data_IF_385366211615
#
_entry.id   IF_385366211615
#
_cell.length_a   1.000
_cell.length_b   1.000
_cell.length_c   1.000
_cell.angle_alpha   90.00
_cell.angle_beta   90.00
_cell.angle_gamma   90.00
#
_symmetry.space_group_name_H-M   'P 1'
#
loop_
_entity.id
_entity.type
_entity.pdbx_description
1 polymer ?
#
# COMPACT_ATOMS: atom_id res chain seq x y z
N UNK A 1 20.74 -30.91 24.10
CA UNK A 1 19.78 -29.60 23.76
C UNK A 1 20.29 -28.76 25.10
N UNK A 2 20.04 -29.10 26.19
CA UNK A 2 19.95 -28.20 27.53
C UNK A 2 21.25 -27.34 27.83
N UNK A 3 22.48 -28.39 27.26
CA UNK A 3 23.80 -28.12 27.44
C UNK A 3 23.92 -27.18 26.82
N UNK A 4 23.46 -26.88 25.22
CA UNK A 4 24.22 -26.13 24.76
C UNK A 4 23.12 -25.02 24.86
N UNK A 5 22.05 -24.73 25.28
CA UNK A 5 21.36 -23.56 25.26
C UNK A 5 21.50 -23.18 26.59
N UNK A 6 21.99 -23.74 27.62
CA UNK A 6 22.76 -22.83 28.64
C UNK A 6 24.04 -21.93 28.08
N UNK A 7 24.32 -22.91 27.33
CA UNK A 7 26.20 -22.01 26.67
C UNK A 7 25.71 -21.21 25.65
N UNK A 8 24.59 -21.07 25.02
CA UNK A 8 24.53 -19.70 24.58
C UNK A 8 23.68 -18.76 25.43
N UNK A 9 23.23 -19.40 26.91
CA UNK A 9 22.57 -18.51 27.30
C UNK A 9 24.12 -17.61 28.22
N UNK A 10 24.60 -18.43 28.31
CA UNK A 10 26.18 -17.81 29.01
C UNK A 10 26.65 -16.57 27.90
N UNK A 11 26.86 -17.22 26.71
CA UNK A 11 27.68 -16.48 25.68
C UNK A 11 26.65 -15.00 25.45
N UNK A 12 25.59 -14.99 25.41
CA UNK A 12 24.39 -13.78 25.29
C UNK A 12 24.33 -12.70 26.29
N UNK A 13 24.37 -13.36 27.98
CA UNK A 13 24.97 -12.67 29.31
C UNK A 13 26.20 -11.63 29.05
N UNK A 14 27.37 -12.79 28.81
CA UNK A 14 28.65 -11.95 28.66
C UNK A 14 28.71 -10.68 27.56
N UNK A 15 28.07 -11.09 26.33
CA UNK A 15 27.78 -9.99 25.41
C UNK A 15 27.18 -8.81 25.90
N UNK A 16 26.13 -9.04 26.60
CA UNK A 16 25.21 -8.31 27.36
C UNK A 16 25.62 -7.41 28.33
N UNK A 17 26.34 -7.42 29.48
CA UNK A 17 27.28 -7.11 30.74
C UNK A 17 28.55 -6.51 30.09
N UNK A 18 29.43 -6.70 28.85
CA UNK A 18 30.29 -5.91 28.18
C UNK A 18 30.21 -6.27 26.72
N UNK A 19 29.58 -5.14 25.76
CA UNK A 19 29.36 -6.13 24.52
C UNK A 19 30.60 -5.18 23.70
N UNK A 20 31.71 -4.40 24.47
CA UNK A 20 32.94 -4.03 23.98
C UNK A 20 34.11 -4.78 23.75
N UNK A 21 34.03 -6.07 24.65
CA UNK A 21 35.49 -7.13 24.67
C UNK A 21 34.34 -8.60 24.46
N UNK A 22 33.59 -8.92 25.11
CA UNK A 22 32.88 -10.04 24.63
C UNK A 22 31.94 -10.08 23.25
N UNK A 23 32.00 -9.02 22.28
CA UNK A 23 31.60 -9.54 21.07
C UNK A 23 32.09 -10.37 19.83
N UNK A 24 33.24 -10.94 19.93
CA UNK A 24 33.58 -11.62 19.29
C UNK A 24 33.24 -13.12 19.85
N UNK A 25 33.02 -13.36 20.96
CA UNK A 25 32.10 -14.90 21.29
C UNK A 25 31.05 -14.68 20.37
N UNK A 26 30.44 -13.88 19.84
CA UNK A 26 29.42 -14.33 18.66
C UNK A 26 29.86 -15.42 17.84
N UNK A 27 30.77 -15.29 17.97
CA UNK A 27 31.80 -16.37 16.47
C UNK A 27 31.32 -17.95 16.80
N UNK A 28 31.47 -18.37 18.06
CA UNK A 28 30.85 -19.62 18.36
C UNK A 28 29.65 -19.83 18.69
N UNK A 29 28.83 -18.69 18.14
CA UNK A 29 26.83 -19.09 18.41
C UNK A 29 26.86 -19.82 16.65
N UNK A 30 27.47 -18.20 15.57
CA UNK A 30 27.71 -18.79 14.78
C UNK A 30 28.15 -20.15 13.99
N UNK A 31 28.94 -20.76 14.26
CA UNK A 31 29.73 -22.16 14.33
C UNK A 31 28.60 -22.82 14.34
N UNK A 32 27.80 -22.74 15.69
CA UNK A 32 26.95 -23.98 15.89
C UNK A 32 25.76 -23.34 15.18
N UNK A 33 25.45 -22.48 14.57
CA UNK A 33 24.11 -22.30 13.66
C UNK A 33 24.96 -22.89 12.27
N UNK A 34 26.18 -23.09 11.66
CA UNK A 34 26.70 -23.58 10.64
C UNK A 34 26.81 -24.72 10.70
N UNK A 35 26.95 -25.27 11.81
CA UNK A 35 27.56 -26.80 11.74
C UNK A 35 26.04 -27.50 11.70
N UNK A 36 25.23 -27.45 11.62
CA UNK A 36 23.27 -28.09 11.78
C UNK A 36 23.37 -27.85 12.86
N UNK A 37 24.20 -27.74 14.07
CA UNK A 37 23.66 -28.17 15.21
C UNK A 37 22.36 -27.92 15.68
N UNK A 38 21.63 -27.00 14.77
CA UNK A 38 19.98 -26.94 15.48
C UNK A 38 19.48 -26.95 14.12
N UNK A 39 17.73 -27.68 14.52
CA UNK A 39 17.09 -27.46 13.58
C UNK A 39 15.89 -27.22 13.81
N UNK A 40 14.76 -26.52 13.33
CA UNK A 40 13.42 -26.13 13.49
C UNK A 40 13.67 -25.27 14.48
N UNK A 41 12.44 -25.31 15.90
CA UNK A 41 12.43 -24.92 16.73
C UNK A 41 13.98 -24.50 17.81
N UNK A 42 14.31 -25.33 17.34
CA UNK A 42 16.03 -24.90 18.14
C UNK A 42 17.08 -23.57 17.29
N UNK A 43 16.47 -23.75 16.38
CA UNK A 43 16.73 -22.39 15.72
C UNK A 43 16.73 -21.51 15.53
N UNK A 44 15.43 -21.04 15.60
CA UNK A 44 14.24 -19.92 16.52
C UNK A 44 14.68 -19.44 17.44
N UNK A 45 15.01 -20.70 18.27
CA UNK A 45 15.38 -20.34 19.69
C UNK A 45 16.75 -19.32 19.90
N UNK A 46 18.01 -19.58 19.02
CA UNK A 46 19.05 -19.34 18.29
C UNK A 46 19.29 -17.91 18.10
N UNK A 47 17.82 -17.45 16.77
CA UNK A 47 17.80 -16.33 16.47
C UNK A 47 17.13 -15.18 17.65
N UNK A 48 16.23 -15.77 18.37
CA UNK A 48 15.59 -14.69 19.46
C UNK A 48 16.63 -14.57 19.99
N UNK A 49 17.42 -15.68 20.72
CA UNK A 49 18.50 -14.89 21.85
C UNK A 49 19.64 -14.51 20.98
N UNK A 50 19.80 -14.23 20.08
CA UNK A 50 20.39 -13.36 19.44
C UNK A 50 20.31 -11.75 19.22
N UNK A 51 18.75 -11.85 18.81
CA UNK A 51 18.06 -10.58 18.83
C UNK A 51 17.90 -9.60 20.12
N UNK A 52 17.79 -10.47 21.42
CA UNK A 52 17.59 -9.86 22.67
C UNK A 52 18.96 -9.62 23.03
N UNK A 53 20.24 -9.90 22.41
CA UNK A 53 21.57 -9.25 22.63
C UNK A 53 21.95 -7.89 21.63
N UNK A 54 21.02 -8.14 20.39
CA UNK A 54 21.43 -6.90 19.35
C UNK A 54 20.23 -5.85 19.97
N UNK A 55 19.62 -6.21 20.52
CA UNK A 55 18.45 -5.14 21.51
C UNK A 55 19.09 -4.70 22.69
N UNK A 56 19.80 -5.22 23.16
CA UNK A 56 20.61 -4.15 24.10
C UNK A 56 21.80 -3.37 23.79
N UNK A 57 22.43 -3.87 22.65
CA UNK A 57 23.43 -3.16 21.99
C UNK A 57 23.49 -2.21 21.04
N UNK A 58 22.52 -2.62 20.04
CA UNK A 58 22.16 -1.67 19.02
C UNK A 58 21.83 -0.07 19.35
N UNK A 59 22.52 1.41 19.03
CA UNK A 59 22.75 2.25 19.14
C UNK A 59 21.11 2.81 18.30
N UNK A 60 21.19 3.93 18.67
CA UNK A 60 19.87 4.26 17.35
C UNK A 60 19.98 5.79 16.56
N UNK A 61 21.33 5.31 16.40
CA UNK A 61 21.86 5.44 14.84
C UNK A 61 22.05 4.16 14.01
N UNK A 62 22.31 4.95 13.01
CA UNK A 62 23.27 3.78 11.92
C UNK A 62 23.93 4.25 11.65
N UNK A 63 25.22 2.96 11.51
CA UNK A 63 26.77 3.10 11.59
C UNK A 63 26.93 3.95 10.14
N UNK A 64 27.88 4.31 9.99
CA UNK A 64 28.22 4.55 8.27
C UNK A 64 28.95 3.83 8.29
N UNK A 65 29.31 3.73 6.80
CA UNK A 65 29.95 2.31 6.45
C UNK A 65 30.99 3.55 5.61
N UNK A 66 32.32 2.40 5.37
CA UNK A 66 33.59 3.71 4.70
C UNK A 66 33.26 3.76 3.45
N UNK A 67 31.95 3.21 2.69
CA UNK A 67 31.40 3.69 1.41
C UNK A 67 30.24 4.37 1.62
N UNK A 68 30.52 5.57 2.49
CA UNK A 68 29.41 6.52 2.84
C UNK A 68 29.68 7.44 2.42
N UNK A 69 31.68 7.38 2.66
CA UNK A 69 32.18 8.94 3.23
C UNK A 69 32.60 9.52 1.47
N UNK A 70 31.50 10.86 1.92
CA UNK A 70 31.80 12.18 0.89
C UNK A 70 32.72 12.51 1.24
N UNK A 71 34.26 12.90 0.52
CA UNK A 71 35.06 13.69 0.71
C UNK A 71 34.80 15.14 1.69
N UNK A 72 34.28 14.97 3.10
CA UNK A 72 34.42 16.41 4.15
C UNK A 72 35.56 15.49 4.87
N UNK A 73 36.82 16.63 4.63
CA UNK A 73 38.05 16.49 5.34
C UNK A 73 37.77 16.49 6.46
N UNK A 74 36.53 16.94 7.65
CA UNK A 74 36.94 18.44 8.50
C UNK A 74 36.05 17.06 9.62
N UNK A 75 35.28 16.08 9.40
CA UNK A 75 35.13 15.69 10.43
C UNK A 75 35.07 13.96 10.25
N UNK A 76 36.30 13.49 10.31
CA UNK A 76 36.87 11.86 10.44
C UNK A 76 36.40 11.69 11.78
N UNK A 77 35.06 11.72 12.31
CA UNK A 77 34.84 11.09 13.28
C UNK A 77 35.52 9.35 13.22
N UNK A 78 36.47 8.75 13.46
CA UNK A 78 36.87 7.35 13.73
C UNK A 78 35.55 6.46 13.52
N UNK A 79 34.80 5.94 12.90
CA UNK A 79 34.57 4.36 13.47
C UNK A 79 34.80 4.25 14.06
N UNK A 80 34.30 4.21 15.52
CA UNK A 80 35.03 3.35 17.00
C UNK A 80 35.16 1.68 16.56
N UNK A 81 36.22 1.10 16.43
CA UNK A 81 36.46 -0.33 15.82
C UNK A 81 35.16 -1.06 16.63
N UNK A 82 34.53 -0.99 17.71
CA UNK A 82 33.20 -1.46 18.30
C UNK A 82 32.36 -1.54 17.05
N UNK A 83 31.86 -0.03 16.61
CA UNK A 83 31.01 0.35 15.85
C UNK A 83 31.06 -0.63 14.63
N UNK A 84 32.38 -0.70 13.91
CA UNK A 84 32.69 -2.18 12.99
C UNK A 84 32.68 -3.40 13.16
N UNK A 85 32.87 -3.87 14.36
CA UNK A 85 32.77 -4.92 15.32
C UNK A 85 31.23 -5.48 15.19
N UNK A 86 30.14 -4.63 15.89
CA UNK A 86 29.21 -4.80 15.83
C UNK A 86 28.41 -4.96 14.49
N UNK A 87 28.83 -3.65 13.74
CA UNK A 87 27.95 -4.19 12.02
C UNK A 87 28.51 -4.68 11.27
N UNK A 88 29.45 -5.76 11.33
CA UNK A 88 30.50 -6.91 11.10
C UNK A 88 29.32 -8.37 11.81
N UNK A 89 28.78 -7.92 13.20
CA UNK A 89 28.41 -8.90 13.51
C UNK A 89 27.01 -9.40 13.04
N UNK A 90 26.52 -8.43 13.39
CA UNK A 90 24.93 -7.64 12.94
C UNK A 90 24.47 -8.13 11.26
N UNK A 91 25.30 -7.74 10.77
CA UNK A 91 25.47 -8.01 9.15
C UNK A 91 25.14 -9.15 8.73
N UNK A 92 26.29 -10.37 9.91
CA UNK A 92 26.27 -11.62 9.26
C UNK A 92 25.21 -12.15 10.16
N UNK A 93 24.35 -11.86 11.22
CA UNK A 93 23.08 -12.38 11.83
C UNK A 93 22.24 -12.22 10.76
N UNK A 94 21.51 -11.10 10.46
CA UNK A 94 20.49 -10.68 9.37
C UNK A 94 20.86 -11.47 7.85
N UNK A 95 21.90 -11.94 7.45
CA UNK A 95 22.43 -12.34 6.44
C UNK A 95 22.15 -14.07 6.14
N UNK A 96 22.35 -14.78 7.55
CA UNK A 96 21.85 -16.45 8.16
C UNK A 96 20.66 -16.24 8.18
N UNK A 97 19.94 -15.27 8.67
CA UNK A 97 18.53 -15.91 8.65
C UNK A 97 18.06 -15.39 7.48
N UNK A 98 18.45 -14.61 6.04
CA UNK A 98 18.04 -13.87 5.00
C UNK A 98 17.75 -15.24 4.24
N UNK A 99 18.99 -15.56 4.58
CA UNK A 99 19.42 -16.98 3.89
C UNK A 99 19.15 -18.38 3.98
N UNK A 100 18.22 -18.26 4.73
CA UNK A 100 17.41 -19.13 6.01
C UNK A 100 16.08 -19.52 5.12
N UNK A 101 15.74 -20.15 4.38
CA UNK A 101 14.18 -20.37 4.19
C UNK A 101 13.10 -21.12 5.30
N UNK A 102 13.45 -20.79 6.19
CA UNK A 102 12.83 -21.55 7.29
C UNK A 102 11.96 -20.88 8.05
N UNK A 103 10.62 -21.10 8.23
CA UNK A 103 9.25 -20.53 9.31
C UNK A 103 10.15 -19.57 10.34
N UNK A 104 11.04 -20.32 11.25
CA UNK A 104 11.58 -19.51 11.79
C UNK A 104 12.38 -18.30 11.97
N UNK A 105 13.20 -18.29 10.60
CA UNK A 105 13.35 -17.74 10.17
C UNK A 105 12.98 -16.00 9.91
N UNK A 106 11.74 -16.16 9.28
CA UNK A 106 10.73 -15.24 8.56
C UNK A 106 10.20 -14.87 9.58
N UNK A 107 9.62 -15.75 11.11
CA UNK A 107 9.37 -15.10 12.57
C UNK A 107 10.26 -14.78 12.85
N UNK A 108 11.34 -14.86 12.99
CA UNK A 108 12.66 -13.69 13.66
C UNK A 108 13.00 -12.62 12.81
N UNK A 109 13.09 -12.45 11.77
CA UNK A 109 12.57 -11.47 10.71
C UNK A 109 11.89 -10.37 11.00
N UNK A 110 10.63 -11.29 10.92
CA UNK A 110 9.62 -9.96 11.59
C UNK A 110 9.49 -9.08 12.73
N UNK A 111 10.26 -10.26 13.57
CA UNK A 111 10.52 -9.77 14.93
C UNK A 111 11.84 -8.72 14.81
N UNK A 112 12.87 -8.47 14.56
CA UNK A 112 14.12 -7.77 14.31
C UNK A 112 13.49 -6.33 13.24
N UNK A 113 12.61 -7.02 11.77
CA UNK A 113 12.22 -5.90 11.22
C UNK A 113 11.36 -4.42 12.35
N UNK A 114 10.35 -5.31 13.16
CA UNK A 114 9.69 -4.48 14.33
C UNK A 114 10.42 -3.74 15.47
N UNK A 115 11.78 -3.94 15.35
CA UNK A 115 12.65 -2.96 16.05
C UNK A 115 14.13 -2.52 15.91
N UNK A 116 14.27 -2.74 14.54
CA UNK A 116 15.52 -2.20 13.94
C UNK A 116 15.54 -1.75 12.79
N UNK A 117 14.07 -1.09 12.24
CA UNK A 117 14.00 -0.62 11.10
C UNK A 117 14.74 0.93 10.78
N UNK A 118 15.44 1.18 12.13
CA UNK A 118 15.81 2.57 11.97
C UNK A 118 17.57 2.37 11.81
N UNK A 119 17.89 0.59 12.25
CA UNK A 119 19.35 0.72 12.08
C UNK A 119 19.84 0.11 10.39
N UNK A 120 21.52 -0.77 10.19
CA UNK A 120 21.60 -0.90 8.92
C UNK A 120 20.64 -2.21 8.05
N UNK A 121 21.18 -2.47 6.83
CA UNK A 121 20.57 -3.87 6.72
C UNK A 121 19.50 -3.87 6.63
N UNK A 122 18.48 -3.06 6.73
CA UNK A 122 17.07 -2.81 6.61
C UNK A 122 16.15 -3.72 5.38
N UNK A 123 17.01 -2.48 4.17
CA UNK A 123 16.39 -3.46 2.59
C UNK A 123 16.85 -4.80 3.29
N UNK A 124 17.76 -5.50 3.24
CA UNK A 124 17.68 -6.89 3.45
C UNK A 124 16.88 -7.93 4.56
N UNK A 125 16.58 -7.02 5.50
CA UNK A 125 15.27 -7.08 6.36
C UNK A 125 14.49 -7.51 5.72
N UNK A 126 13.92 -6.65 4.72
CA UNK A 126 12.90 -6.24 4.24
C UNK A 126 12.26 -7.24 3.21
N UNK A 127 13.60 -7.77 2.45
CA UNK A 127 13.86 -8.77 1.12
C UNK A 127 13.04 -10.19 1.82
N UNK A 128 13.74 -10.47 2.73
CA UNK A 128 13.58 -11.00 3.89
C UNK A 128 12.15 -11.67 4.49
N UNK A 129 11.56 -10.71 4.66
CA UNK A 129 10.31 -10.65 5.33
C UNK A 129 9.00 -10.79 4.40
N UNK A 130 9.54 -9.51 2.68
CA UNK A 130 8.61 -10.11 1.58
C UNK A 130 8.96 -11.93 1.03
N UNK A 131 9.65 -12.28 1.41
CA UNK A 131 10.10 -13.42 0.76
C UNK A 131 9.11 -14.33 1.63
N UNK A 132 9.23 -13.95 2.91
CA UNK A 132 8.22 -14.77 3.93
C UNK A 132 6.54 -14.52 3.38
N UNK A 133 6.53 -13.75 3.00
CA UNK A 133 4.90 -13.44 2.66
C UNK A 133 4.09 -14.64 1.62
N UNK A 134 5.16 -15.07 1.10
CA UNK A 134 5.08 -15.95 -0.44
C UNK A 134 4.10 -17.60 0.27
N UNK A 135 4.76 -18.21 1.07
CA UNK A 135 4.71 -19.09 2.09
C UNK A 135 3.11 -19.41 1.95
N UNK A 136 2.69 -20.66 2.54
CA UNK A 136 1.37 -21.25 3.05
C UNK A 136 1.37 -21.75 4.44
N UNK A 137 0.25 -20.92 5.68
CA UNK A 137 0.09 -21.51 6.83
C UNK A 137 0.22 -19.78 7.30
N UNK A 138 -0.06 -19.50 8.36
CA UNK A 138 0.60 -18.49 9.69
C UNK A 138 1.26 -17.47 9.45
N UNK A 139 2.88 -18.01 9.22
CA UNK A 139 3.71 -17.78 8.45
C UNK A 139 3.57 -16.03 7.65
N UNK A 140 3.42 -16.51 6.12
CA UNK A 140 3.21 -15.76 5.58
C UNK A 140 1.96 -14.56 5.89
N UNK A 141 1.29 -14.73 6.62
CA UNK A 141 0.40 -13.85 6.93
C UNK A 141 0.87 -12.69 7.80
N UNK A 142 1.37 -13.21 9.33
CA UNK A 142 2.41 -12.45 10.00
C UNK A 142 3.52 -11.48 9.50
N UNK A 143 3.94 -12.40 7.92
CA UNK A 143 4.83 -11.17 7.42
C UNK A 143 3.82 -10.08 6.78
N UNK A 144 2.91 -10.48 6.17
CA UNK A 144 2.10 -9.22 5.44
C UNK A 144 1.87 -8.87 6.83
N UNK A 145 1.57 -9.08 7.82
CA UNK A 145 0.83 -7.94 8.74
C UNK A 145 2.11 -6.92 9.48
N UNK A 146 3.25 -7.62 9.48
CA UNK A 146 4.50 -6.90 10.15
C UNK A 146 4.81 -5.33 8.87
N UNK A 147 4.83 -6.10 7.17
CA UNK A 147 4.79 -4.93 6.46
C UNK A 147 3.26 -4.02 6.74
N UNK A 148 2.23 -4.24 6.74
CA UNK A 148 1.25 -3.45 7.29
C UNK A 148 1.32 -2.69 8.54
N UNK A 149 1.75 -2.69 9.28
CA UNK A 149 2.22 -2.39 10.67
C UNK A 149 2.69 -0.88 10.53
N UNK A 150 4.34 -1.95 10.01
CA UNK A 150 5.49 -1.04 9.12
C UNK A 150 4.91 0.73 8.72
N UNK A 151 4.27 0.09 7.32
CA UNK A 151 3.88 0.95 6.38
C UNK A 151 2.95 2.10 7.46
N UNK A 152 2.15 1.82 8.28
CA UNK A 152 1.57 2.63 8.88
C UNK A 152 2.32 3.23 10.42
N UNK A 153 3.01 2.81 10.42
CA UNK A 153 4.09 3.78 11.61
C UNK A 153 4.85 4.76 11.31
N UNK A 154 5.58 4.33 10.08
CA UNK A 154 6.57 5.41 9.54
C UNK A 154 6.00 6.60 9.58
N UNK A 155 6.48 7.54 10.11
CA UNK A 155 6.55 8.88 9.83
C UNK A 155 7.69 9.57 9.18
N UNK A 156 8.91 8.91 8.85
CA UNK A 156 9.46 9.58 7.68
C UNK A 156 9.25 9.79 6.12
N UNK A 157 9.21 8.18 6.00
CA UNK A 157 8.72 7.92 4.69
C UNK A 157 10.35 6.94 4.17
N UNK A 158 11.12 6.90 4.84
CA UNK A 158 12.50 6.29 4.65
C UNK A 158 12.40 4.68 4.34
N UNK A 159 11.50 3.84 5.72
CA UNK A 159 11.16 2.31 5.46
C UNK A 159 10.21 2.43 4.49
N UNK A 160 9.04 2.97 4.61
CA UNK A 160 8.33 2.93 3.09
C UNK A 160 9.28 2.91 1.21
N UNK A 161 9.43 3.70 1.25
CA UNK A 161 10.51 3.87 0.33
C UNK A 161 11.19 2.46 0.12
N UNK A 162 12.35 2.11 1.03
CA UNK A 162 13.04 0.74 1.28
C UNK A 162 12.19 -0.34 0.88
N UNK A 163 10.60 -0.67 1.59
CA UNK A 163 9.65 -1.36 1.39
C UNK A 163 9.43 -1.45 -0.32
N UNK A 164 9.14 -0.48 -1.06
CA UNK A 164 8.66 -0.15 -1.90
C UNK A 164 10.17 -0.37 -3.18
N UNK A 165 10.75 -0.03 -2.73
CA UNK A 165 12.59 -0.60 -3.70
C UNK A 165 12.58 -2.18 -3.61
N UNK A 166 12.33 -2.66 -2.22
CA UNK A 166 12.56 -4.18 -2.61
C UNK A 166 11.44 -4.98 -3.27
N UNK A 167 10.31 -4.19 -3.23
CA UNK A 167 9.10 -4.92 -3.73
C UNK A 167 9.51 -4.82 -5.44
N UNK A 168 9.78 -4.11 -5.85
CA UNK A 168 10.42 -4.06 -7.46
C UNK A 168 11.63 -5.44 -7.68
N UNK A 169 12.29 -5.41 -6.55
CA UNK A 169 13.51 -6.29 -6.87
C UNK A 169 13.12 -7.80 -6.35
N UNK A 170 12.11 -8.09 -5.61
CA UNK A 170 11.33 -9.02 -5.06
C UNK A 170 10.32 -9.53 -5.40
N UNK A 171 10.31 -11.13 -5.48
CA UNK A 171 8.33 -11.66 -5.26
C UNK A 171 7.82 -10.71 -3.92
N UNK A 172 6.60 -10.77 -3.76
CA UNK A 172 5.74 -10.47 -2.81
C UNK A 172 4.38 -11.39 -2.67
N UNK A 173 3.74 -11.22 -1.32
CA UNK A 173 2.16 -11.55 -1.83
C UNK A 173 1.48 -10.48 -2.26
N UNK A 174 0.62 -10.31 -3.06
CA UNK A 174 -0.50 -9.44 -3.73
C UNK A 174 -0.95 -8.74 -2.38
N UNK A 175 -1.65 -9.18 -1.23
CA UNK A 175 -2.25 -8.52 0.22
C UNK A 175 -1.34 -7.52 0.43
N UNK A 176 0.06 -7.34 0.14
CA UNK A 176 0.71 -6.18 0.14
C UNK A 176 0.54 -4.75 -0.56
N UNK A 177 0.03 -5.54 -2.28
CA UNK A 177 -0.40 -4.28 -2.31
C UNK A 177 -1.60 -3.53 -2.21
N UNK A 178 -2.37 -4.22 -1.52
CA UNK A 178 -3.84 -3.41 -0.84
C UNK A 178 -3.20 -2.66 0.62
N UNK A 179 -2.26 -3.31 1.12
CA UNK A 179 -1.95 -2.22 2.03
C UNK A 179 -1.29 -0.88 2.10
N UNK A 180 -0.53 -0.97 0.22
CA UNK A 180 -0.24 0.29 -0.08
C UNK A 180 -1.78 1.02 -0.37
N UNK A 181 -2.47 1.03 -0.22
CA UNK A 181 -3.67 1.78 -0.35
C UNK A 181 -4.29 2.58 0.88
N UNK A 182 -3.50 2.07 2.02
CA UNK A 182 -4.10 3.20 3.13
C UNK A 182 -2.66 3.04 4.20
N UNK A 183 -1.95 3.99 3.45
CA UNK A 183 -0.34 4.85 4.60
C UNK A 183 -0.77 5.97 4.76
N UNK A 184 -0.80 6.33 5.75
CA UNK A 184 -0.93 7.71 6.46
C UNK A 184 0.21 8.68 6.03
N UNK A 185 1.50 8.53 6.09
CA UNK A 185 2.34 9.40 5.79
C UNK A 185 1.78 9.64 4.10
N UNK A 186 1.78 8.82 3.25
CA UNK A 186 1.21 9.16 1.76
C UNK A 186 -0.02 9.96 1.50
N UNK A 187 -0.99 9.79 2.37
CA UNK A 187 -2.48 10.05 2.49
C UNK A 187 -2.39 11.87 3.12
N UNK A 188 -1.22 11.30 3.75
CA UNK A 188 -1.97 13.07 4.70
C UNK A 188 -0.51 13.98 3.71
N UNK A 189 0.85 13.74 2.91
CA UNK A 189 0.96 14.36 1.94
C UNK A 189 0.07 14.77 0.58
N UNK A 190 -0.76 14.23 0.55
CA UNK A 190 -1.53 14.42 -0.72
C UNK A 190 -2.98 15.38 -0.46
N UNK A 191 -2.82 16.05 0.92
CA UNK A 191 -4.28 16.62 1.40
C UNK A 191 -3.74 17.93 0.98
N UNK A 192 -4.54 18.77 0.78
CA UNK A 192 -4.26 20.07 0.48
C UNK A 192 -3.52 20.94 2.04
N UNK A 193 -3.14 22.33 1.80
CA UNK A 193 -3.08 22.73 2.87
C UNK A 193 -3.84 23.79 3.66
N UNK A 194 -5.09 23.73 3.02
CA UNK A 194 -6.56 24.05 3.71
C UNK A 194 -6.95 22.82 4.25
N UNK A 195 -6.90 21.41 3.69
CA UNK A 195 -7.24 20.66 4.39
C UNK A 195 -6.64 19.93 5.71
N UNK A 196 -5.39 20.42 5.50
CA UNK A 196 -4.44 20.06 7.00
C UNK A 196 -4.94 21.23 7.95
N UNK A 197 -4.71 22.16 7.23
CA UNK A 197 -5.38 23.06 8.27
C UNK A 197 -6.55 23.56 9.15
N UNK A 198 -7.72 22.62 8.20
CA UNK A 198 -9.04 22.23 8.73
C UNK A 198 -9.12 21.38 9.73
N UNK A 199 -8.65 20.49 9.68
CA UNK A 199 -7.94 18.99 10.31
C UNK A 199 -7.14 19.77 11.90
N UNK A 200 -6.24 20.67 11.52
CA UNK A 200 -5.34 21.42 13.08
C UNK A 200 -6.57 21.83 13.79
N UNK A 201 -7.54 22.74 13.22
CA UNK A 201 -7.74 23.63 13.40
C UNK A 201 -9.23 22.87 14.22
N UNK A 202 -10.32 21.56 13.82
CA UNK A 202 -10.95 20.64 14.08
C UNK A 202 -10.48 20.02 15.53
N UNK A 203 -9.36 19.29 15.45
CA UNK A 203 -8.93 18.56 16.37
C UNK A 203 -8.19 19.79 17.75
N UNK A 204 -8.03 20.79 17.30
CA UNK A 204 -7.98 21.90 18.73
C UNK A 204 -9.12 22.59 19.28
N UNK A 205 -10.36 22.50 18.65
CA UNK A 205 -11.65 23.02 18.67
C UNK A 205 -11.99 22.81 20.46
N UNK A 206 -11.94 21.72 20.90
CA UNK A 206 -11.64 21.51 22.36
C UNK A 206 -10.80 21.77 23.57
N UNK A 207 -9.81 22.14 23.09
CA UNK A 207 -8.80 22.57 23.81
C UNK A 207 -8.34 24.25 24.12
N UNK A 208 -9.88 24.68 24.38
CA UNK A 208 -9.57 26.31 25.34
C UNK A 208 -10.86 27.12 25.34
N UNK A 209 -10.97 26.73 26.72
CA UNK A 209 -11.05 27.69 27.66
C UNK A 209 -11.28 27.81 29.02
N UNK A 210 -10.87 26.44 29.42
CA UNK A 210 -11.08 26.24 31.40
C UNK A 210 -9.38 26.13 31.78
N UNK A 211 -8.57 25.78 31.38
CA UNK A 211 -7.48 25.26 32.34
C UNK A 211 -6.15 26.42 32.01
N UNK A 212 -6.57 27.81 31.53
CA UNK A 212 -5.44 29.07 31.75
C UNK A 212 -5.27 29.77 33.01
N UNK A 213 -6.35 28.93 34.03
CA UNK A 213 -6.20 30.15 35.13
C UNK A 213 -5.20 29.38 36.76
N UNK A 214 -5.04 27.74 36.35
CA UNK A 214 -4.43 27.21 37.40
C UNK A 214 -2.81 27.14 37.79
N UNK A 215 -2.13 27.61 36.44
CA UNK A 215 -1.05 27.08 36.25
C UNK A 215 0.45 28.27 36.75
N UNK A 216 -0.44 29.88 37.44
CA UNK A 216 0.23 30.59 37.69
C UNK A 216 0.60 31.08 39.24
N UNK A 217 0.85 30.13 40.02
CA UNK A 217 0.93 30.48 40.97
C UNK A 217 2.50 29.91 41.70
N UNK A 218 3.65 29.51 40.92
CA UNK A 218 4.71 29.83 41.73
C UNK A 218 5.91 30.89 40.85
N UNK A 219 5.47 31.93 41.58
CA UNK A 219 6.64 32.78 41.32
C UNK A 219 8.07 32.72 41.25
N UNK A 220 8.71 31.87 41.17
CA UNK A 220 10.20 31.37 41.46
C UNK A 220 11.03 33.23 40.89
N UNK A 221 11.52 34.08 42.23
CA UNK A 221 11.98 34.55 41.84
C UNK A 221 13.42 34.87 41.18
N UNK A 222 13.51 35.07 39.84
CA UNK A 222 14.66 34.61 38.97
C UNK A 222 15.65 36.39 39.32
N UNK A 223 16.94 36.33 39.62
CA UNK A 223 17.72 37.05 39.67
C UNK A 223 17.76 37.88 37.96
N UNK A 224 17.83 39.24 37.53
CA UNK A 224 17.24 40.00 36.51
C UNK A 224 18.72 39.27 35.41
N UNK A 225 19.89 38.83 35.90
CA UNK A 225 20.26 38.25 35.10
C UNK A 225 19.70 36.95 34.45
N UNK A 226 19.37 35.68 35.02
CA UNK A 226 19.16 34.84 35.23
C UNK A 226 17.64 35.22 34.14
N UNK A 227 16.72 36.08 33.99
CA UNK A 227 15.53 36.25 33.11
C UNK A 227 15.77 36.22 31.74
N UNK A 228 17.12 37.37 31.66
CA UNK A 228 17.70 37.41 30.40
C UNK A 228 18.27 36.32 29.69
N UNK A 229 19.27 35.66 29.95
CA UNK A 229 19.83 34.21 29.35
C UNK A 229 18.49 33.27 29.47
N UNK A 230 17.35 33.03 30.46
CA UNK A 230 16.51 31.92 29.83
C UNK A 230 15.67 32.69 28.76
N UNK A 231 15.37 34.17 28.93
CA UNK A 231 14.89 34.77 27.30
C UNK A 231 15.34 34.45 26.33
N UNK A 232 16.83 34.15 26.55
CA UNK A 232 17.86 33.90 25.41
C UNK A 232 17.76 32.69 24.55
N UNK A 233 17.80 31.98 25.54
CA UNK A 233 17.66 30.47 25.73
C UNK A 233 16.48 29.98 24.76
N UNK A 234 15.25 30.39 25.55
CA UNK A 234 13.85 30.16 24.94
C UNK A 234 13.98 31.01 23.39
N UNK A 235 14.72 31.80 22.77
CA UNK A 235 14.61 32.72 21.96
C UNK A 235 15.15 31.70 20.61
N UNK A 236 16.93 31.43 20.77
CA UNK A 236 17.78 30.35 20.07
C UNK A 236 16.72 29.09 20.14
N UNK A 237 16.04 28.65 21.57
CA UNK A 237 15.19 27.00 21.17
C UNK A 237 14.25 27.35 20.27
N UNK A 238 13.47 28.55 19.63
CA UNK A 238 12.37 28.94 19.23
C UNK A 238 13.02 28.15 17.95
N UNK A 239 13.94 29.89 17.67
CA UNK A 239 14.68 29.58 16.34
C UNK A 239 15.16 28.44 15.86
N UNK A 240 15.79 27.48 16.93
CA UNK A 240 16.19 26.29 16.22
C UNK A 240 14.95 25.38 15.92
N UNK A 241 13.94 25.65 16.48
CA UNK A 241 12.63 24.89 16.56
C UNK A 241 12.35 25.01 14.80
N UNK A 242 11.92 26.44 14.37
CA UNK A 242 11.86 26.84 13.42
C UNK A 242 12.55 26.63 12.24
N UNK A 243 13.61 26.37 12.33
CA UNK A 243 14.77 25.90 11.56
C UNK A 243 14.63 24.07 11.41
N UNK A 244 14.54 23.42 12.37
CA UNK A 244 14.31 21.92 12.31
C UNK A 244 13.06 21.42 11.49
N UNK A 245 11.98 22.65 12.31
CA UNK A 245 10.38 22.13 11.21
C UNK A 245 10.71 22.70 9.94
N UNK A 246 11.40 23.63 9.42
CA UNK A 246 11.59 23.93 7.94
C UNK A 246 12.59 22.25 7.00
N UNK A 247 13.54 22.11 7.39
CA UNK A 247 14.25 21.13 7.35
C UNK A 247 13.38 19.93 7.20
N UNK A 248 12.41 19.49 8.16
CA UNK A 248 11.26 18.40 7.91
C UNK A 248 10.85 18.52 7.02
N UNK A 249 9.92 19.64 6.74
CA UNK A 249 9.14 19.71 5.77
C UNK A 249 9.98 19.24 4.11
N UNK A 250 10.91 19.84 4.48
CA UNK A 250 11.97 19.47 2.92
C UNK A 250 12.09 18.10 2.56
N UNK A 251 12.92 17.55 4.13
CA UNK A 251 13.12 16.72 4.05
C UNK A 251 11.73 15.18 3.58
N UNK A 252 10.50 15.95 4.24
CA UNK A 252 9.32 15.44 4.06
C UNK A 252 8.86 14.98 2.78
N UNK A 253 8.97 16.41 1.69
CA UNK A 253 8.60 16.60 0.37
C UNK A 253 9.66 15.45 -0.33
N UNK A 254 10.92 15.29 -0.09
CA UNK A 254 12.28 14.71 -0.82
C UNK A 254 11.69 13.03 -0.60
N UNK A 255 11.27 12.55 0.82
CA UNK A 255 10.88 11.32 0.64
C UNK A 255 9.17 11.01 0.23
N UNK A 256 8.41 11.86 -0.06
CA UNK A 256 7.37 11.89 -0.45
C UNK A 256 6.99 11.66 -2.38
N UNK A 257 8.16 12.30 -2.73
CA UNK A 257 8.46 12.41 -4.12
C UNK A 257 9.08 10.89 -4.09
N UNK A 258 10.69 10.56 -3.75
CA UNK A 258 11.00 9.59 -3.49
C UNK A 258 9.74 8.52 -3.59
N UNK A 259 8.67 8.56 -2.55
CA UNK A 259 7.71 7.11 -2.69
C UNK A 259 7.08 7.32 -3.90
N UNK A 260 6.57 8.08 -4.39
CA UNK A 260 5.36 8.66 -5.05
C UNK A 260 5.98 7.76 -6.90
N UNK A 261 7.61 8.19 -6.76
CA UNK A 261 8.06 7.52 -8.12
C UNK A 261 8.03 6.33 -7.73
N UNK A 262 8.33 5.59 -6.59
CA UNK A 262 8.36 4.19 -6.63
C UNK A 262 6.93 3.31 -6.39
N UNK A 263 6.14 4.22 -6.07
CA UNK A 263 4.38 3.77 -6.39
C UNK A 263 4.02 3.23 -7.58
N UNK A 264 4.61 4.28 -8.23
CA UNK A 264 4.32 4.77 -10.10
C UNK A 264 5.38 3.59 -10.64
N UNK A 265 6.88 3.16 -10.52
CA UNK A 265 7.33 2.13 -10.72
C UNK A 265 7.04 0.48 -10.60
N UNK A 266 6.19 0.40 -9.23
CA UNK A 266 5.86 -0.32 -8.79
C UNK A 266 4.51 -0.86 -9.45
N UNK A 267 3.72 -0.33 -9.40
CA UNK A 267 2.10 -0.48 -10.54
C UNK A 267 2.30 -0.69 -11.79
N UNK A 268 3.30 0.50 -12.36
CA UNK A 268 4.23 0.00 -13.72
C UNK A 268 4.86 -1.53 -14.32
N UNK A 269 5.36 -1.60 -13.47
CA UNK A 269 6.34 -3.02 -13.72
C UNK A 269 5.23 -4.32 -13.27
N UNK A 270 4.21 -4.46 -12.37
CA UNK A 270 3.68 -5.14 -12.21
C UNK A 270 2.63 -5.23 -13.48
N UNK A 271 1.77 -4.12 -13.73
CA UNK A 271 1.33 -4.02 -15.55
C UNK A 271 1.76 -4.80 -16.16
N UNK A 272 2.91 -4.35 -16.98
CA UNK A 272 3.93 -4.70 -17.57
C UNK A 272 4.28 -6.68 -17.42
N UNK A 273 4.41 -6.90 -16.45
CA UNK A 273 4.78 -8.20 -15.64
C UNK A 273 3.47 -9.14 -16.10
N UNK A 274 2.35 -8.44 -16.55
CA UNK A 274 1.30 -9.72 -16.59
C UNK A 274 1.30 -10.13 -15.21
N UNK A 275 1.02 -10.02 -14.02
CA UNK A 275 0.60 -10.23 -12.72
C UNK A 275 -0.33 -10.15 -12.43
N UNK A 276 -1.55 -10.63 -13.40
CA UNK A 276 -2.71 -10.48 -12.54
C UNK A 276 -3.48 -10.92 -11.63
N UNK A 277 -3.28 -11.69 -10.60
CA UNK A 277 -2.85 -11.41 -9.23
C UNK A 277 -2.93 -10.52 -8.58
N UNK A 278 -2.42 -9.45 -8.92
CA UNK A 278 -1.67 -7.59 -8.31
C UNK A 278 -2.76 -7.03 -8.72
N UNK A 279 -3.68 -7.01 -9.78
CA UNK A 279 -4.05 -6.24 -11.07
C UNK A 279 -5.08 -5.32 -10.28
N UNK A 280 -6.10 -5.91 -9.19
CA UNK A 280 -7.35 -5.38 -8.79
C UNK A 280 -6.98 -4.16 -7.46
N UNK A 281 -5.93 -4.48 -6.98
CA UNK A 281 -4.87 -3.42 -5.87
C UNK A 281 -4.23 -2.31 -6.59
N UNK A 282 -3.74 -2.96 -8.12
CA UNK A 282 -2.96 -1.73 -8.28
C UNK A 282 -3.94 -0.55 -9.36
N UNK A 283 -5.35 -0.92 -9.63
CA UNK A 283 -6.14 -0.48 -10.29
C UNK A 283 -6.64 0.19 -9.35
N UNK A 284 -7.22 0.33 -8.67
CA UNK A 284 -7.60 0.64 -6.69
C UNK A 284 -6.36 1.67 -6.55
N UNK A 285 -5.15 1.61 -6.63
CA UNK A 285 -4.07 2.52 -6.48
C UNK A 285 -3.87 3.14 -7.34
N UNK A 286 -4.03 3.47 -8.38
CA UNK A 286 -4.03 4.26 -9.85
C UNK A 286 -5.10 5.03 -9.14
N UNK A 287 -6.20 4.69 -9.65
CA UNK A 287 -7.31 5.97 -9.04
C UNK A 287 -7.10 6.19 -7.95
N UNK A 288 -6.68 6.08 -7.00
CA UNK A 288 -6.48 6.88 -5.25
C UNK A 288 -5.16 8.07 -5.36
N UNK A 289 -4.54 7.24 -6.15
CA UNK A 289 -3.13 8.29 -6.55
C UNK A 289 -3.04 8.77 -7.51
N UNK A 290 -3.81 9.08 -8.76
CA UNK A 290 -4.00 10.13 -9.90
C UNK A 290 -3.84 11.43 -9.82
N UNK A 291 -3.50 11.78 -8.41
CA UNK A 291 -2.66 13.09 -8.47
C UNK A 291 -1.01 13.41 -8.28
N UNK A 292 -0.84 11.94 -8.81
CA UNK A 292 0.99 12.17 -8.46
C UNK A 292 1.32 11.51 -9.80
N UNK A 293 0.31 10.70 -10.58
CA UNK A 293 0.74 10.20 -12.06
C UNK A 293 1.11 11.32 -12.46
N UNK A 294 2.36 11.02 -13.42
CA UNK A 294 3.04 12.07 -14.48
C UNK A 294 2.62 11.95 -15.74
N UNK A 295 1.86 13.62 -16.27
CA UNK A 295 1.24 13.25 -17.31
C UNK A 295 1.87 12.59 -18.83
N UNK A 296 3.44 12.52 -18.66
CA UNK A 296 3.77 11.82 -20.16
C UNK A 296 3.72 10.09 -19.92
N UNK A 297 2.97 9.55 -18.64
CA UNK A 297 2.82 8.63 -18.74
C UNK A 297 1.61 7.56 -18.75
N UNK A 298 0.32 9.11 -19.32
CA UNK A 298 -0.61 8.65 -19.27
C UNK A 298 -1.28 7.82 -20.85
N UNK A 299 -0.90 7.87 -22.01
CA UNK A 299 -0.86 7.17 -22.88
C UNK A 299 -0.33 5.97 -23.07
N UNK A 300 0.78 5.71 -22.46
CA UNK A 300 1.49 4.38 -22.67
C UNK A 300 0.67 3.57 -21.17
N UNK A 301 -0.33 4.29 -20.17
CA UNK A 301 -1.05 3.64 -19.54
C UNK A 301 -1.96 3.43 -19.52
N UNK A 302 -3.17 3.84 -20.57
CA UNK A 302 -3.89 3.73 -21.58
C UNK A 302 -3.89 2.34 -22.12
N UNK A 303 -3.02 2.07 -22.54
CA UNK A 303 -3.01 1.07 -23.51
C UNK A 303 -2.59 -0.71 -22.80
N UNK A 304 -2.04 0.08 -22.03
CA UNK A 304 -1.53 -1.21 -20.50
C UNK A 304 -2.60 -1.56 -19.90
N UNK A 305 -3.54 -0.55 -19.64
CA UNK A 305 -4.85 -0.88 -19.10
C UNK A 305 -5.62 -1.74 -19.67
N UNK A 306 -6.14 -1.44 -21.34
CA UNK A 306 -7.04 -1.79 -22.01
C UNK A 306 -6.61 -2.83 -22.28
N UNK A 307 -5.29 -3.26 -22.80
CA UNK A 307 -5.05 -4.67 -23.19
C UNK A 307 -4.80 -5.49 -21.87
N UNK A 308 -4.69 -4.84 -20.76
CA UNK A 308 -5.30 -6.29 -19.93
C UNK A 308 -6.36 -6.63 -19.48
N UNK A 309 -7.45 -5.92 -19.82
CA UNK A 309 -8.91 -6.31 -19.37
C UNK A 309 -9.21 -7.66 -19.41
N UNK A 310 -8.86 -8.15 -20.85
CA UNK A 310 -9.04 -8.99 -21.55
C UNK A 310 -8.86 -10.23 -20.80
N UNK A 311 -7.97 -10.49 -20.03
CA UNK A 311 -6.96 -11.75 -19.74
C UNK A 311 -7.05 -11.73 -18.08
N UNK A 312 -7.72 -10.57 -17.41
CA UNK A 312 -7.79 -11.11 -16.22
C UNK A 312 -9.26 -11.35 -15.45
N UNK A 313 -9.60 -11.62 -13.93
CA UNK A 313 -10.85 -12.25 -13.30
C UNK A 313 -11.66 -10.92 -13.21
N UNK A 314 -13.14 -11.43 -13.05
CA UNK A 314 -14.28 -10.82 -13.27
C UNK A 314 -14.49 -9.92 -12.00
N UNK A 315 -13.71 -10.12 -11.08
CA UNK A 315 -13.68 -8.93 -9.96
C UNK A 315 -12.60 -8.08 -10.10
N UNK A 316 -11.45 -8.24 -10.92
CA UNK A 316 -10.22 -7.13 -11.09
C UNK A 316 -11.30 -6.16 -12.77
N UNK A 317 -12.08 -6.74 -13.56
CA UNK A 317 -11.96 -6.80 -14.60
C UNK A 317 -13.03 -4.95 -14.59
N UNK A 318 -13.69 -5.21 -13.50
CA UNK A 318 -14.73 -4.26 -12.97
C UNK A 318 -13.57 -2.97 -12.15
N UNK A 319 -13.00 -3.31 -11.34
CA UNK A 319 -12.12 -2.45 -10.95
C UNK A 319 -10.70 -1.91 -12.15
N UNK A 320 -10.80 -2.41 -13.25
CA UNK A 320 -9.60 -1.74 -14.46
C UNK A 320 -10.69 -1.05 -15.03
N UNK A 321 -11.92 -1.09 -15.06
CA UNK A 321 -13.10 -0.63 -16.46
C UNK A 321 -13.23 1.24 -15.45
N UNK A 322 -13.54 0.65 -14.24
CA UNK A 322 -13.19 2.35 -13.13
C UNK A 322 -12.45 2.91 -13.41
N UNK A 323 -11.02 2.59 -12.65
CA UNK A 323 -9.87 3.00 -13.28
C UNK A 323 -9.30 3.59 -14.47
N UNK A 324 -9.92 3.34 -15.44
CA UNK A 324 -9.83 3.86 -17.21
C UNK A 324 -10.48 5.00 -16.67
N UNK A 325 -11.78 4.55 -16.46
CA UNK A 325 -13.15 5.85 -16.69
C UNK A 325 -12.64 6.76 -15.54
N UNK A 326 -12.37 6.84 -14.60
CA UNK A 326 -11.73 7.48 -13.24
C UNK A 326 -10.36 8.56 -13.83
N UNK A 327 -9.55 8.05 -14.37
CA UNK A 327 -8.05 8.26 -14.84
C UNK A 327 -8.26 9.47 -16.02
N UNK A 328 -9.24 9.13 -17.30
CA UNK A 328 -9.73 9.58 -18.70
C UNK A 328 -10.61 10.46 -18.61
N UNK A 329 -11.53 10.57 -17.45
CA UNK A 329 -12.52 11.35 -17.48
C UNK A 329 -12.56 12.21 -17.93
N UNK A 330 -11.65 13.23 -18.06
CA UNK A 330 -11.35 14.57 -18.62
C UNK A 330 -10.89 14.89 -20.40
N UNK A 331 -10.24 13.22 -20.46
CA UNK A 331 -9.81 13.34 -21.65
C UNK A 331 -10.92 12.76 -22.74
N UNK A 332 -10.92 12.93 -23.71
CA UNK A 332 -11.89 12.74 -24.71
C UNK A 332 -11.24 10.91 -25.72
N UNK A 333 -11.24 10.20 -24.69
CA UNK A 333 -10.70 9.19 -25.23
C UNK A 333 -11.95 8.09 -25.56
N UNK A 334 -12.30 7.17 -26.80
CA UNK A 334 -13.39 6.48 -27.16
C UNK A 334 -13.12 5.10 -25.79
N UNK A 335 -14.43 5.26 -25.44
CA UNK A 335 -15.13 4.11 -24.33
C UNK A 335 -15.65 2.95 -25.14
N UNK A 336 -15.52 2.50 -26.55
CA UNK A 336 -16.31 1.32 -27.30
C UNK A 336 -16.10 0.30 -26.55
N UNK A 337 -14.60 -0.17 -26.53
CA UNK A 337 -13.99 -1.32 -25.94
C UNK A 337 -14.42 -1.58 -24.56
N UNK A 338 -14.70 -0.38 -23.31
CA UNK A 338 -15.03 -0.61 -22.16
C UNK A 338 -16.52 -0.99 -22.02
N UNK A 339 -17.53 -0.58 -23.10
CA UNK A 339 -18.70 -0.47 -23.28
C UNK A 339 -19.02 -2.42 -23.80
N UNK A 340 -18.36 -2.47 -24.88
CA UNK A 340 -18.27 -4.24 -25.19
C UNK A 340 -18.30 -4.80 -23.98
N UNK A 341 -17.32 -4.77 -23.35
CA UNK A 341 -16.76 -5.75 -22.08
C UNK A 341 -17.67 -5.25 -20.91
N UNK A 342 -17.94 -4.23 -20.89
CA UNK A 342 -19.25 -3.95 -19.59
C UNK A 342 -20.64 -4.96 -20.10
N UNK A 343 -20.59 -4.71 -21.06
CA UNK A 343 -22.11 -5.64 -22.18
C UNK A 343 -21.84 -6.91 -21.77
N UNK A 344 -20.63 -7.43 -22.37
CA UNK A 344 -20.59 -8.83 -21.62
C UNK A 344 -20.50 -9.21 -20.44
N UNK A 345 -20.08 -8.67 -19.46
CA UNK A 345 -20.32 -9.12 -18.18
C UNK A 345 -21.79 -9.16 -17.40
N UNK A 346 -22.43 -8.43 -18.60
CA UNK A 346 -24.07 -8.26 -17.69
C UNK A 346 -24.71 -9.35 -18.00
N UNK A 347 -24.81 -10.40 -18.92
CA UNK A 347 -24.68 -11.37 -19.48
C UNK A 347 -25.80 -12.21 -18.40
N UNK A 348 -27.17 -12.58 -18.76
CA UNK A 348 -27.86 -12.89 -18.15
C UNK A 348 -27.42 -14.45 -17.52
N UNK A 349 -26.77 -15.29 -18.46
CA UNK A 349 -26.44 -16.26 -17.46
C UNK A 349 -24.79 -16.32 -17.58
N UNK A 350 -24.06 -15.41 -17.22
CA UNK A 350 -22.63 -15.32 -16.46
C UNK A 350 -22.69 -15.53 -14.94
N UNK A 351 -22.31 -16.80 -14.64
CA UNK A 351 -21.91 -16.70 -13.00
C UNK A 351 -21.39 -15.94 -12.19
N UNK A 352 -20.18 -15.11 -12.91
CA UNK A 352 -19.33 -13.85 -12.31
C UNK A 352 -19.84 -12.38 -12.11
N UNK A 353 -21.31 -12.53 -12.32
CA UNK A 353 -21.25 -11.06 -11.52
C UNK A 353 -21.35 -11.09 -10.31
N UNK A 354 -20.09 -10.58 -9.46
CA UNK A 354 -19.79 -11.06 -8.06
C UNK A 354 -20.13 -9.61 -6.82
N UNK A 355 -20.05 -8.20 -8.14
CA UNK A 355 -20.07 -7.01 -7.41
C UNK A 355 -20.91 -6.48 -7.97
N UNK A 356 -22.55 -6.32 -7.35
CA UNK A 356 -23.28 -5.28 -8.13
C UNK A 356 -23.31 -4.04 -8.13
N UNK A 357 -22.52 -3.47 -6.63
CA UNK A 357 -22.49 -2.44 -6.10
C UNK A 357 -21.42 -1.23 -7.74
N UNK A 358 -20.14 -1.98 -7.37
CA UNK A 358 -19.11 -1.40 -8.41
C UNK A 358 -19.15 -1.32 -9.57
N UNK A 359 -20.02 -2.56 -10.11
CA UNK A 359 -20.80 -2.62 -11.61
C UNK A 359 -21.93 -1.64 -11.80
N UNK A 360 -23.10 -0.95 -10.72
CA UNK A 360 -23.05 -0.33 -10.78
C UNK A 360 -23.09 0.99 -11.56
N UNK A 361 -21.98 1.52 -10.19
CA UNK A 361 -21.50 2.57 -10.58
C UNK A 361 -20.68 2.94 -11.67
N UNK A 362 -19.93 1.83 -12.33
CA UNK A 362 -18.95 1.63 -13.92
C UNK A 362 -20.16 2.23 -14.73
N UNK A 363 -21.28 1.50 -14.66
CA UNK A 363 -22.72 2.12 -15.89
C UNK A 363 -22.95 3.04 -15.58
N UNK A 364 -22.99 3.94 -14.60
CA UNK A 364 -24.04 5.08 -14.18
C UNK A 364 -22.63 6.26 -14.48
N UNK A 365 -21.42 5.72 -14.78
CA UNK A 365 -20.48 6.49 -15.14
C UNK A 365 -20.19 6.64 -16.75
N UNK A 366 -20.63 5.56 -17.19
CA UNK A 366 -20.17 5.25 -18.44
C UNK A 366 -21.54 5.90 -19.17
N UNK A 367 -22.63 5.73 -18.87
CA UNK A 367 -24.13 5.83 -19.51
C UNK A 367 -24.41 7.50 -19.22
N UNK A 368 -24.40 8.00 -17.82
CA UNK A 368 -25.41 9.13 -17.48
C UNK A 368 -23.69 10.20 -17.34
N UNK A 369 -22.81 10.10 -16.85
CA UNK A 369 -21.54 11.01 -16.46
C UNK A 369 -20.82 11.08 -18.06
N UNK A 370 -20.46 10.48 -18.85
CA UNK A 370 -19.99 10.24 -20.14
C UNK A 370 -20.76 10.72 -21.22
N UNK A 371 -22.31 10.04 -21.27
CA UNK A 371 -23.10 9.80 -22.21
C UNK A 371 -22.36 9.24 -23.37
N UNK A 372 -23.48 8.01 -23.81
CA UNK A 372 -23.07 7.10 -24.79
C UNK A 372 -24.22 7.57 -25.94
N UNK A 373 -24.19 7.26 -27.21
CA UNK A 373 -24.88 6.75 -27.77
C UNK A 373 -26.48 6.39 -27.80
N UNK A 374 -27.88 6.68 -27.93
CA UNK A 374 -28.99 6.34 -27.26
C UNK A 374 -29.32 5.15 -27.60
N UNK A 375 -28.26 4.36 -28.67
CA UNK A 375 -28.27 3.01 -29.44
C UNK A 375 -27.77 2.06 -28.19
N UNK A 376 -26.88 2.24 -27.58
CA UNK A 376 -26.25 1.67 -27.12
C UNK A 376 -26.38 1.88 -25.55
N UNK A 377 -27.60 3.04 -24.94
CA UNK A 377 -28.35 2.84 -24.03
C UNK A 377 -29.38 1.61 -23.87
N UNK A 378 -29.91 2.21 -25.29
CA UNK A 378 -31.06 1.20 -25.21
C UNK A 378 -30.97 -0.50 -25.29
N UNK A 379 -30.04 -0.84 -25.92
CA UNK A 379 -29.06 -2.00 -25.95
C UNK A 379 -28.37 -2.71 -24.65
N UNK A 380 -28.32 -1.86 -23.57
CA UNK A 380 -27.78 -1.69 -21.98
C UNK A 380 -28.98 -2.24 -21.62
N UNK A 381 -29.94 -1.36 -21.52
CA UNK A 381 -31.47 -0.90 -21.03
C UNK A 381 -31.59 -2.57 -21.51
N UNK A 382 -31.67 -3.24 -22.45
CA UNK A 382 -32.55 -4.59 -22.50
C UNK A 382 -31.79 -5.60 -21.87
N UNK A 383 -29.99 -5.72 -22.07
CA UNK A 383 -29.35 -6.68 -20.87
C UNK A 383 -30.20 -6.40 -19.70
N UNK A 384 -29.69 -5.53 -19.40
CA UNK A 384 -29.93 -5.13 -17.71
C UNK A 384 -31.33 -5.45 -17.39
N UNK A 385 -32.61 -5.99 -18.07
CA UNK A 385 -33.47 -5.97 -18.32
C UNK A 385 -33.90 -7.66 -17.94
N UNK A 386 -32.96 -8.06 -19.08
CA UNK A 386 -32.30 -9.59 -19.05
C UNK A 386 -32.09 -9.94 -17.67
N UNK A 387 -31.59 -9.50 -17.60
CA UNK A 387 -30.75 -10.04 -16.27
C UNK A 387 -31.58 -9.77 -14.87
N UNK A 388 -32.11 -8.74 -14.61
CA UNK A 388 -32.90 -8.94 -13.37
C UNK A 388 -34.03 -10.08 -13.90
N UNK A 389 -34.57 -10.27 -15.07
CA UNK A 389 -35.30 -11.29 -15.20
C UNK A 389 -34.88 -12.95 -15.09
N UNK A 390 -33.92 -12.55 -14.85
CA UNK A 390 -32.93 -13.89 -15.03
C UNK A 390 -32.37 -14.24 -13.29
N UNK A 391 -31.90 -13.42 -12.71
CA UNK A 391 -31.46 -12.91 -11.36
C UNK A 391 -32.24 -11.96 -11.00
N UNK A 392 -32.71 -11.97 -9.79
CA UNK A 392 -33.14 -10.52 -8.79
C UNK A 392 -31.94 -10.16 -8.33
N UNK A 393 -31.24 -8.89 -9.11
CA UNK A 393 -30.56 -7.49 -8.73
C UNK A 393 -31.03 -6.19 -8.26
N UNK A 394 -31.55 -5.93 -7.19
CA UNK A 394 -32.49 -4.76 -6.68
C UNK A 394 -31.42 -3.61 -7.50
N UNK A 395 -30.60 -3.62 -7.28
CA UNK A 395 -29.65 -2.46 -7.61
C UNK A 395 -29.63 -2.12 -9.27
N UNK A 396 -29.80 -3.11 -10.09
CA UNK A 396 -30.07 -2.78 -11.38
C UNK A 396 -31.38 -2.42 -11.61
N UNK A 397 -32.61 -2.51 -10.93
CA UNK A 397 -33.83 -1.82 -10.78
C UNK A 397 -33.78 -0.21 -10.87
N UNK A 398 -33.20 0.31 -10.11
CA UNK A 398 -32.85 1.65 -9.84
C UNK A 398 -31.89 2.18 -10.98
N UNK A 399 -30.99 1.40 -11.35
CA UNK A 399 -30.29 1.78 -12.75
C UNK A 399 -31.19 1.57 -14.14
N UNK A 400 -31.72 0.96 -14.08
CA UNK A 400 -32.35 0.94 -15.50
C UNK A 400 -33.40 2.61 -15.35
N UNK A 401 -34.38 2.39 -13.83
CA UNK A 401 -34.98 3.69 -14.65
C UNK A 401 -34.03 5.22 -14.59
N UNK A 402 -33.04 4.84 -13.87
CA UNK A 402 -32.07 6.16 -13.99
C UNK A 402 -31.55 7.03 -15.50
N UNK A 403 -31.19 5.43 -16.11
CA UNK A 403 -30.51 5.64 -17.50
C UNK A 403 -31.95 5.67 -18.42
N UNK A 404 -33.29 5.24 -18.09
CA UNK A 404 -34.23 5.35 -18.96
C UNK A 404 -34.95 6.53 -18.81
N UNK A 405 -34.55 7.16 -17.76
CA UNK A 405 -34.89 9.06 -17.63
C UNK A 405 -33.62 10.13 -18.24
N UNK A 406 -32.95 9.04 -18.09
CA UNK A 406 -31.32 10.33 -18.93
C UNK A 406 -31.47 10.11 -20.21
N UNK A 407 -32.14 9.42 -20.35
CA UNK A 407 -32.29 8.84 -22.30
C UNK A 407 -33.54 9.94 -22.99
N UNK A 408 -34.31 9.63 -22.18
CA UNK A 408 -35.82 9.79 -22.62
C UNK A 408 -36.42 8.69 -22.95
N UNK A 409 -35.96 7.01 -22.66
CA UNK A 409 -36.83 5.74 -23.63
C UNK A 409 -37.63 5.44 -22.93
N UNK A 410 -38.89 5.37 -23.10
CA UNK A 410 -40.15 4.87 -23.01
C UNK A 410 -39.98 3.17 -23.19
N UNK A 411 -40.08 2.02 -22.50
CA UNK A 411 -40.35 0.96 -22.65
C UNK A 411 -41.76 0.69 -23.06
N UNK A 412 -41.72 0.53 -24.67
CA UNK A 412 -43.22 0.30 -25.44
C UNK A 412 -43.61 -1.72 -24.71
N UNK A 413 -44.70 -2.43 -24.16
CA UNK A 413 -45.62 -3.51 -23.96
C UNK A 413 -45.23 -3.96 -25.46
N UNK A 414 -44.35 -4.46 -26.25
CA UNK A 414 -44.52 -4.41 -27.96
C UNK A 414 -44.56 -6.15 -27.29
N UNK A 415 -46.06 -6.31 -28.22
CA UNK A 415 -46.86 -8.08 -28.54
C UNK A 415 -46.06 -8.40 -28.93
N UNK A 416 -45.80 -8.49 -30.39
CA UNK A 416 -45.32 -8.88 -31.99
C UNK A 416 -44.48 -9.22 -32.53
N UNK A 417 -44.35 -10.53 -32.52
CA UNK A 417 -43.73 -11.76 -32.26
C UNK A 417 -42.66 -11.82 -33.51
N UNK A 418 -42.80 -10.62 -34.67
CA UNK A 418 -41.65 -10.84 -36.16
C UNK A 418 -40.67 -9.79 -35.78
N UNK A 419 -39.49 -10.75 -34.93
CA UNK A 419 -38.24 -10.29 -34.77
C UNK A 419 -37.15 -10.70 -35.50
N UNK A 420 -36.53 -10.24 -36.11
CA UNK A 420 -35.06 -10.56 -36.62
C UNK A 420 -34.44 -11.36 -35.16
N UNK A 421 -33.58 -12.41 -35.60
CA UNK A 421 -32.73 -13.00 -34.42
C UNK A 421 -32.09 -12.06 -34.09
N UNK A 422 -32.37 -11.95 -32.47
CA UNK A 422 -31.35 -11.13 -31.45
C UNK A 422 -29.98 -12.12 -31.13
N UNK A 423 -29.27 -11.79 -32.02
CA UNK A 423 -27.67 -12.37 -31.39
C UNK A 423 -27.49 -11.88 -29.77
N UNK A 424 -28.11 -12.56 -28.60
CA UNK A 424 -27.92 -12.83 -27.51
C UNK A 424 -26.48 -12.52 -27.29
N UNK A 425 -25.66 -12.93 -27.54
CA UNK A 425 -24.20 -13.61 -27.60
C UNK A 425 -23.20 -13.14 -28.42
N UNK A 426 -23.75 -11.65 -29.02
CA UNK A 426 -22.67 -10.95 -29.47
C UNK A 426 -22.42 -10.17 -28.70
N UNK A 427 -21.05 -9.46 -28.44
CA UNK A 427 -20.21 -8.79 -27.66
C UNK A 427 -20.15 -7.54 -28.30
N UNK A 428 -20.61 -7.10 -29.20
CA UNK A 428 -20.22 -5.77 -29.95
C UNK A 428 -21.56 -4.87 -29.86
N UNK A 429 -21.55 -3.80 -29.14
CA UNK A 429 -23.16 -3.42 -28.70
C UNK A 429 -24.03 -2.74 -30.03
N UNK A 430 -22.59 -1.67 -31.05
CA UNK A 430 -22.91 -1.30 -32.16
C UNK A 430 -23.39 -2.46 -33.22
N UNK A 431 -23.12 -3.44 -33.12
CA UNK A 431 -23.69 -4.82 -34.22
C UNK A 431 -25.02 -5.32 -34.05
N UNK A 432 -25.48 -4.33 -32.59
CA UNK A 432 -27.13 -5.30 -32.14
C UNK A 432 -27.83 -4.35 -32.70
N UNK A 433 -29.13 -5.08 -33.40
CA UNK A 433 -30.17 -4.22 -34.08
C UNK A 433 -30.74 -3.53 -32.94
N UNK A 434 -31.32 -2.39 -33.27
CA UNK A 434 -32.67 -2.23 -32.60
C UNK A 434 -34.07 -2.69 -32.52
N UNK A 435 -34.23 -3.22 -31.64
CA UNK A 435 -35.58 -4.47 -31.42
C UNK A 435 -36.43 -3.72 -30.41
N UNK A 436 -37.95 -3.43 -30.37
CA UNK A 436 -38.14 -3.52 -28.87
C UNK A 436 -38.12 -4.11 -27.88
N UNK A 437 -38.50 -3.52 -26.68
CA UNK A 437 -38.38 -4.64 -25.27
C UNK A 437 -39.04 -5.43 -24.54
N UNK A 438 -38.99 -6.36 -25.71
CA UNK A 438 -40.34 -7.46 -25.60
C UNK A 438 -40.21 -8.07 -24.07
N UNK A 439 -39.35 -7.96 -23.31
CA UNK A 439 -38.87 -9.06 -22.03
C UNK A 439 -39.76 -7.67 -21.04
N UNK A 440 -40.03 -6.46 -21.11
CA UNK A 440 -40.07 -5.34 -20.40
C UNK A 440 -41.51 -5.93 -19.42
N UNK A 441 -42.29 -6.66 -20.38
CA UNK A 441 -43.30 -7.15 -19.53
C UNK A 441 -43.06 -8.52 -18.58
N UNK A 442 -42.45 -9.62 -18.89
CA UNK A 442 -42.32 -10.17 -17.97
C UNK A 442 -41.34 -9.23 -16.77
N UNK A 443 -40.45 -8.74 -16.80
CA UNK A 443 -39.62 -7.46 -15.85
C UNK A 443 -41.10 -6.43 -15.08
N UNK A 444 -41.67 -6.27 -15.94
CA UNK A 444 -42.66 -5.56 -14.82
C UNK A 444 -43.76 -6.79 -13.80
N UNK A 445 -43.42 -7.91 -14.22
CA UNK A 445 -44.61 -8.69 -13.36
C UNK A 445 -43.31 -9.21 -12.49
N UNK A 446 -42.05 -9.03 -12.50
CA UNK A 446 -40.96 -10.00 -11.53
C UNK A 446 -40.82 -8.31 -10.28
N UNK A 447 -41.13 -7.29 -11.00
CA UNK A 447 -40.91 -6.11 -10.04
C UNK A 447 -42.01 -6.19 -8.70
#
# INVERSE_FOLDING_TARGET
>A
MDQQKSKIGSICTKIIENPQENLDMMEGIFEMLRNGSFEGKAKGMVYLSLFKVFKAVIPLYKVRSLKDVVKDKRDALHLKDHDKNLLKWYTSYVKTMVDDISNESYISLCEVLQHFDHFNATDKIVSGVLRGSLGKGSVPMMCCNTIKLKLRSDCSGELIATILDQMLDFEYNPLILEYLLDIPFVNNSLKSDEEKAKEYWEANRGVSRRDKNSIFHRKRIFNKKLKKMEKERLSLQSEVKDEEDIEGRIEEMKSCKRIYDAIQRLYFTVLKGDRYECYKYVFMGLVKYRKILRPGFMEGLYFLLNNSLSKIPSDAKVQGILSILTLYEDECYDFNGLVDLLYSMIHPINPEIVDNDELVKVIRFLFIKIRQPIHRAHVLLKRLILCCCSRSVPEFRSLIKDISAYYDIEFSDCTNPRCREFDQDSTHVDSIPDNPFFEYFLYKNIL
#
